data_IF_713229867587
#
_entry.id   IF_713229867587
#
_cell.length_a   1.000
_cell.length_b   1.000
_cell.length_c   1.000
_cell.angle_alpha   90.00
_cell.angle_beta   90.00
_cell.angle_gamma   90.00
#
_symmetry.space_group_name_H-M   'P 1'
#
loop_
_entity.id
_entity.type
_entity.pdbx_description
1 polymer ?
#
# COMPACT_ATOMS: atom_id res chain seq x y z
N UNK A 1 12.34 -25.27 19.79
CA UNK A 1 13.66 -26.57 20.07
C UNK A 1 13.45 -28.20 19.87
N UNK A 2 12.09 -28.23 19.63
CA UNK A 2 11.81 -29.78 19.38
C UNK A 2 11.82 -30.13 18.09
N UNK A 3 11.09 -28.60 17.36
CA UNK A 3 10.71 -28.78 15.33
C UNK A 3 12.46 -29.12 14.96
N UNK A 4 13.86 -28.30 15.42
CA UNK A 4 14.77 -28.50 15.11
C UNK A 4 15.79 -29.26 15.84
N UNK A 5 15.68 -29.94 16.38
CA UNK A 5 15.92 -31.67 17.09
C UNK A 5 16.19 -32.72 16.15
N UNK A 6 14.74 -32.67 15.77
CA UNK A 6 14.58 -34.06 14.90
C UNK A 6 14.63 -33.96 13.31
N UNK A 7 14.42 -32.39 13.01
CA UNK A 7 14.91 -32.18 11.13
C UNK A 7 16.24 -31.85 11.02
N UNK A 8 17.02 -32.34 9.93
CA UNK A 8 18.10 -32.03 9.10
C UNK A 8 17.71 -30.73 8.08
N UNK A 9 16.46 -30.86 7.71
CA UNK A 9 16.37 -29.75 6.57
C UNK A 9 14.50 -29.05 7.02
N UNK A 10 14.57 -27.98 6.83
CA UNK A 10 13.46 -27.27 7.23
C UNK A 10 13.19 -26.16 5.88
N UNK A 11 12.01 -25.59 5.99
CA UNK A 11 11.50 -24.40 4.95
C UNK A 11 10.50 -24.18 6.17
N UNK A 12 11.05 -22.86 5.51
CA UNK A 12 10.00 -21.32 6.81
C UNK A 12 8.99 -20.75 6.17
N UNK A 13 7.91 -21.12 6.50
CA UNK A 13 6.33 -20.16 6.06
C UNK A 13 6.15 -19.07 6.55
N UNK A 14 5.90 -17.75 6.03
CA UNK A 14 5.82 -16.38 7.09
C UNK A 14 4.12 -16.89 6.64
N UNK A 15 3.54 -15.98 7.55
CA UNK A 15 2.06 -15.60 7.56
C UNK A 15 1.23 -14.80 6.56
N UNK A 16 2.10 -14.78 5.10
CA UNK A 16 1.75 -14.69 3.83
C UNK A 16 1.66 -15.32 2.95
N UNK A 17 2.19 -16.69 3.37
CA UNK A 17 2.07 -18.00 2.67
C UNK A 17 3.26 -18.17 1.71
N UNK A 18 4.35 -17.51 1.97
CA UNK A 18 5.29 -17.95 0.74
C UNK A 18 6.48 -18.35 2.05
N UNK A 19 7.35 -18.89 1.07
CA UNK A 19 8.64 -19.25 1.90
C UNK A 19 9.98 -18.21 1.50
N UNK A 20 10.67 -18.65 2.81
CA UNK A 20 12.12 -17.70 2.91
C UNK A 20 12.65 -18.85 1.69
N UNK A 21 13.39 -17.89 1.15
CA UNK A 21 13.83 -18.47 -0.17
C UNK A 21 15.68 -17.82 -0.01
N UNK A 22 16.49 -18.48 -0.27
CA UNK A 22 18.14 -18.45 -0.75
C UNK A 22 17.79 -17.81 -2.61
N UNK A 23 18.36 -16.46 -2.44
CA UNK A 23 18.18 -16.08 -3.71
C UNK A 23 19.45 -16.03 -5.23
N UNK A 24 19.54 -16.70 -6.34
CA UNK A 24 20.39 -17.15 -6.95
C UNK A 24 21.49 -16.08 -7.26
N UNK A 25 21.44 -14.73 -6.61
CA UNK A 25 22.47 -13.84 -6.58
C UNK A 25 23.57 -14.46 -5.62
N UNK A 26 23.22 -15.08 -4.87
CA UNK A 26 23.77 -15.79 -3.53
C UNK A 26 24.31 -14.97 -2.45
N UNK A 27 23.20 -13.46 -2.18
CA UNK A 27 23.48 -13.15 -1.58
C UNK A 27 22.41 -12.55 -1.17
N UNK A 28 20.80 -12.40 -1.47
CA UNK A 28 20.04 -11.97 -0.87
C UNK A 28 19.32 -13.15 -0.69
N UNK A 29 18.25 -12.79 0.35
CA UNK A 29 17.62 -13.64 0.75
C UNK A 29 15.67 -13.19 0.96
N UNK A 30 15.19 -13.73 0.36
CA UNK A 30 13.35 -13.49 -0.25
C UNK A 30 12.63 -14.31 0.60
N UNK A 31 11.37 -13.99 0.02
CA UNK A 31 9.79 -14.69 -0.05
C UNK A 31 9.47 -15.06 -1.51
N UNK A 32 9.05 -16.45 -1.46
CA UNK A 32 8.76 -17.04 -2.82
C UNK A 32 7.28 -17.76 -2.24
N UNK A 33 6.64 -17.91 -3.60
CA UNK A 33 5.41 -18.76 -3.11
C UNK A 33 5.92 -20.34 -3.77
N UNK A 34 7.20 -20.86 -4.53
CA UNK A 34 7.91 -21.72 -4.78
C UNK A 34 8.17 -22.66 -3.39
N UNK A 35 7.27 -23.42 -2.72
CA UNK A 35 8.51 -24.27 -1.54
C UNK A 35 8.74 -25.69 -2.10
N UNK A 36 8.96 -26.01 -3.12
CA UNK A 36 8.82 -27.04 -3.77
C UNK A 36 10.55 -27.11 -3.88
N UNK A 37 10.99 -25.49 -4.49
CA UNK A 37 12.21 -25.56 -4.66
C UNK A 37 13.37 -25.87 -3.89
N UNK A 38 14.83 -26.05 -4.07
CA UNK A 38 15.99 -26.38 -3.38
C UNK A 38 16.22 -25.31 -2.60
N UNK A 39 15.85 -23.85 -3.04
CA UNK A 39 16.34 -22.79 -2.58
C UNK A 39 15.33 -22.45 -1.45
N UNK A 40 14.26 -22.65 -1.17
CA UNK A 40 13.64 -22.76 -0.09
C UNK A 40 13.85 -23.87 0.98
N UNK A 41 14.86 -24.93 0.70
CA UNK A 41 15.09 -25.69 1.75
C UNK A 41 16.83 -25.31 2.65
N UNK A 42 16.50 -25.23 4.15
CA UNK A 42 17.73 -24.66 4.50
C UNK A 42 18.11 -25.92 5.61
N UNK A 43 18.65 -26.16 5.67
CA UNK A 43 19.77 -26.85 6.51
C UNK A 43 19.78 -27.09 7.74
N UNK A 44 19.98 -27.34 8.50
CA UNK A 44 19.64 -27.00 10.24
C UNK A 44 20.81 -27.66 10.51
N UNK A 45 22.08 -26.95 11.13
CA UNK A 45 23.04 -26.95 11.78
C UNK A 45 23.00 -26.33 13.57
N UNK A 46 23.41 -27.28 13.85
CA UNK A 46 23.49 -26.97 15.82
C UNK A 46 24.90 -25.93 15.86
N UNK A 47 24.81 -25.37 16.51
CA UNK A 47 26.06 -24.33 17.20
C UNK A 47 27.12 -25.18 18.00
N UNK A 48 28.29 -25.34 17.77
CA UNK A 48 28.96 -26.54 19.02
C UNK A 48 29.43 -25.38 19.84
N UNK A 49 29.00 -25.97 21.37
CA UNK A 49 28.80 -25.31 22.47
C UNK A 49 27.46 -24.43 23.26
N UNK A 50 26.51 -24.30 22.10
CA UNK A 50 25.62 -23.87 22.57
C UNK A 50 24.01 -24.52 21.77
N UNK A 51 23.36 -25.44 22.62
CA UNK A 51 22.26 -26.35 21.60
C UNK A 51 21.43 -25.30 21.74
N UNK A 52 21.07 -23.93 22.07
CA UNK A 52 20.06 -22.87 22.24
C UNK A 52 20.46 -21.94 20.42
N UNK A 53 21.19 -22.36 20.11
CA UNK A 53 21.68 -21.18 18.67
C UNK A 53 21.43 -22.19 17.58
N UNK A 54 21.35 -22.06 16.56
CA UNK A 54 21.29 -22.77 15.09
C UNK A 54 21.58 -22.02 14.32
N UNK A 55 22.67 -22.82 12.99
CA UNK A 55 23.04 -21.93 11.46
C UNK A 55 22.08 -22.39 10.48
N UNK A 56 21.16 -21.40 10.01
CA UNK A 56 20.60 -21.92 8.53
C UNK A 56 21.93 -22.37 7.37
N UNK A 57 21.58 -23.38 7.04
CA UNK A 57 22.72 -23.16 5.84
C UNK A 57 21.73 -23.17 4.21
N UNK A 58 21.51 -22.62 3.30
CA UNK A 58 20.83 -22.57 1.83
C UNK A 58 21.66 -23.50 0.97
N UNK A 59 20.75 -23.99 0.16
CA UNK A 59 21.51 -24.23 -0.77
C UNK A 59 22.74 -24.22 -1.76
N UNK A 60 23.15 -22.93 -1.36
CA UNK A 60 24.52 -22.55 -2.32
C UNK A 60 25.73 -22.29 -0.41
N UNK A 61 25.42 -23.27 0.22
CA UNK A 61 26.17 -23.37 1.34
C UNK A 61 26.83 -22.05 1.81
N UNK A 62 25.76 -21.29 1.83
CA UNK A 62 25.87 -20.13 2.73
C UNK A 62 24.90 -19.95 3.90
N UNK A 63 25.05 -19.08 5.01
CA UNK A 63 24.54 -18.84 6.10
C UNK A 63 23.65 -17.54 6.25
N UNK A 64 22.52 -18.05 6.61
CA UNK A 64 21.32 -17.09 6.78
C UNK A 64 22.01 -16.29 7.79
N UNK A 65 22.38 -14.51 7.50
CA UNK A 65 22.99 -13.87 8.38
C UNK A 65 22.25 -12.51 8.79
N UNK A 66 22.17 -12.06 9.86
CA UNK A 66 21.89 -10.76 10.11
C UNK A 66 23.01 -9.48 9.98
N UNK A 67 22.67 -8.94 8.47
CA UNK A 67 23.34 -8.03 8.58
C UNK A 67 23.27 -6.44 9.14
N UNK A 68 24.39 -5.68 9.64
CA UNK A 68 23.80 -4.29 10.23
C UNK A 68 23.52 -3.05 9.79
N UNK A 69 23.61 -3.62 8.04
CA UNK A 69 23.14 -2.82 6.69
C UNK A 69 21.47 -2.47 6.88
N UNK A 70 21.56 -1.33 6.93
CA UNK A 70 19.92 -0.52 6.69
C UNK A 70 19.76 -1.36 5.70
N UNK A 71 18.07 -2.19 5.29
CA UNK A 71 17.22 -2.62 4.17
C UNK A 71 16.92 -1.52 3.21
N UNK A 72 16.51 -0.28 3.80
CA UNK A 72 15.66 0.94 2.89
C UNK A 72 16.03 2.17 4.07
N UNK A 73 16.65 3.07 3.15
CA UNK A 73 16.82 4.12 4.56
C UNK A 73 15.26 5.07 4.43
N UNK A 74 15.47 5.51 6.29
CA UNK A 74 14.18 5.82 6.65
C UNK A 74 13.60 4.91 6.57
N UNK A 75 13.64 3.33 7.13
CA UNK A 75 12.55 2.47 7.53
C UNK A 75 13.16 1.67 8.10
N UNK A 76 12.52 0.79 8.65
CA UNK A 76 13.45 0.05 9.99
C UNK A 76 13.56 -1.23 9.56
N UNK A 77 14.02 -2.00 10.07
CA UNK A 77 14.31 -3.11 9.80
C UNK A 77 16.11 -3.00 9.26
N UNK A 78 16.64 -4.24 9.49
CA UNK A 78 18.26 -4.23 8.63
C UNK A 78 17.94 -5.45 8.03
N UNK A 79 19.22 -5.80 6.59
CA UNK A 79 18.95 -6.92 5.77
C UNK A 79 19.38 -7.97 6.34
N UNK A 80 18.67 -9.22 5.63
CA UNK A 80 19.05 -10.33 6.05
C UNK A 80 19.56 -10.41 4.63
N UNK A 81 21.26 -11.49 4.73
CA UNK A 81 21.75 -11.71 3.87
C UNK A 81 22.46 -13.48 3.47
N UNK A 82 22.78 -13.77 2.43
CA UNK A 82 23.68 -15.15 2.81
C UNK A 82 25.34 -14.60 2.51
N UNK A 83 25.62 -15.39 3.49
CA UNK A 83 27.13 -14.95 4.00
C UNK A 83 27.80 -16.54 4.37
N UNK A 84 28.99 -16.46 4.52
CA UNK A 84 30.12 -17.54 4.82
C UNK A 84 30.53 -17.45 5.81
N UNK A 85 30.68 -18.89 7.07
CA UNK A 85 30.89 -18.44 7.51
C UNK A 85 32.47 -17.87 8.31
N UNK A 86 32.71 -17.01 9.19
CA UNK A 86 33.98 -16.13 9.38
C UNK A 86 33.91 -15.55 11.08
N UNK A 87 34.96 -15.60 11.00
CA UNK A 87 35.49 -15.47 13.06
C UNK A 87 34.87 -13.98 13.12
N UNK A 88 34.51 -13.35 12.52
CA UNK A 88 33.39 -11.80 12.10
C UNK A 88 32.01 -11.65 12.26
N UNK A 89 32.20 -12.74 10.86
CA UNK A 89 30.54 -13.09 10.88
C UNK A 89 29.57 -14.34 11.66
N UNK A 90 30.42 -15.35 12.57
CA UNK A 90 30.52 -16.21 13.07
C UNK A 90 28.89 -15.65 14.30
N UNK A 91 28.80 -14.23 14.53
CA UNK A 91 27.79 -13.80 15.77
C UNK A 91 26.87 -13.40 15.07
N UNK A 92 26.94 -13.26 13.61
CA UNK A 92 25.70 -12.74 12.85
C UNK A 92 24.89 -13.77 11.72
N UNK A 93 25.32 -14.85 12.09
CA UNK A 93 24.72 -16.37 11.28
C UNK A 93 23.91 -16.89 12.36
N UNK A 94 24.62 -16.67 13.56
CA UNK A 94 23.28 -17.51 14.99
C UNK A 94 22.05 -16.96 15.04
N UNK A 95 21.07 -17.75 15.04
CA UNK A 95 19.88 -17.75 15.24
C UNK A 95 19.27 -18.96 16.32
N UNK A 96 18.71 -17.83 17.51
CA UNK A 96 17.36 -18.87 18.47
C UNK A 96 16.32 -19.28 17.83
N UNK A 97 16.15 -20.04 17.95
CA UNK A 97 14.73 -20.73 18.07
C UNK A 97 13.87 -20.16 19.08
N UNK A 98 12.53 -19.66 18.69
CA UNK A 98 11.87 -19.18 20.34
C UNK A 98 10.58 -19.56 19.78
N UNK A 99 9.82 -20.59 20.27
CA UNK A 99 8.72 -21.01 20.17
C UNK A 99 7.38 -20.33 20.83
N UNK A 100 6.71 -20.34 20.21
CA UNK A 100 5.23 -19.22 20.11
C UNK A 100 3.99 -19.82 19.48
N UNK A 101 3.20 -21.06 20.30
CA UNK A 101 2.62 -21.46 19.69
C UNK A 101 2.87 -22.76 18.66
N UNK A 102 2.09 -22.68 17.55
CA UNK A 102 2.79 -23.92 16.51
C UNK A 102 3.94 -23.28 15.52
N UNK A 103 4.15 -21.69 16.02
CA UNK A 103 5.42 -21.31 15.08
C UNK A 103 6.64 -20.49 15.68
N UNK A 104 7.41 -20.33 15.14
CA UNK A 104 8.83 -19.69 15.73
C UNK A 104 9.09 -18.22 15.05
N UNK A 105 9.56 -17.84 16.44
CA UNK A 105 10.80 -16.37 15.85
C UNK A 105 12.12 -16.77 16.26
N UNK A 106 12.83 -16.39 14.92
CA UNK A 106 14.22 -16.22 14.85
C UNK A 106 14.62 -15.40 15.41
N UNK A 107 15.24 -15.58 16.48
CA UNK A 107 15.99 -14.00 16.98
C UNK A 107 17.67 -14.00 16.56
N UNK A 108 18.17 -12.88 16.60
CA UNK A 108 19.72 -12.54 16.48
C UNK A 108 19.63 -12.67 18.04
N UNK A 109 21.17 -12.47 18.17
CA UNK A 109 22.40 -12.13 19.32
C UNK A 109 21.64 -10.69 19.52
N UNK A 110 21.51 -9.63 18.48
CA UNK A 110 21.16 -8.17 19.11
C UNK A 110 19.78 -7.95 19.46
N UNK A 111 18.86 -9.57 19.35
CA UNK A 111 17.58 -9.29 20.36
C UNK A 111 16.26 -8.53 19.29
N UNK A 112 16.82 -8.80 18.10
CA UNK A 112 16.18 -8.70 16.95
C UNK A 112 15.44 -9.97 16.10
N UNK A 113 13.88 -10.09 15.15
CA UNK A 113 13.85 -10.92 15.10
C UNK A 113 13.48 -11.77 13.40
N UNK A 114 14.27 -12.28 12.83
CA UNK A 114 13.68 -12.72 11.46
C UNK A 114 12.06 -12.26 11.23
N UNK A 115 11.88 -11.36 9.71
CA UNK A 115 10.89 -10.84 9.70
C UNK A 115 10.67 -10.97 7.94
N UNK A 116 9.53 -11.52 7.83
CA UNK A 116 8.95 -11.51 6.31
C UNK A 116 8.08 -10.28 6.30
N UNK A 117 8.31 -9.46 5.12
CA UNK A 117 7.96 -8.29 4.60
C UNK A 117 6.71 -8.82 3.34
N UNK A 118 5.65 -8.20 4.10
CA UNK A 118 4.20 -8.40 2.89
C UNK A 118 4.36 -6.93 1.75
N UNK A 119 5.19 -6.23 2.05
CA UNK A 119 4.51 -4.63 1.78
C UNK A 119 4.60 -4.59 0.33
N UNK A 120 4.59 -2.93 -0.09
CA UNK A 120 4.73 -2.71 -1.46
C UNK A 120 6.13 -2.42 -1.76
N UNK A 121 6.87 -2.82 -2.77
CA UNK A 121 8.26 -2.74 -3.69
C UNK A 121 8.60 -1.69 -3.08
N UNK A 122 9.90 -1.32 -2.67
CA UNK A 122 10.96 -2.29 -2.82
C UNK A 122 10.75 -3.71 -1.61
N UNK A 123 10.11 -3.31 -0.36
CA UNK A 123 10.22 -4.11 0.98
C UNK A 123 8.60 -5.46 0.31
N UNK A 124 8.40 -5.55 -0.87
CA UNK A 124 7.54 -7.22 -0.90
C UNK A 124 8.54 -7.42 -0.85
N UNK A 125 8.05 -8.93 -0.60
CA UNK A 125 8.90 -10.02 -0.65
C UNK A 125 10.32 -10.22 0.16
N UNK A 126 10.96 -9.04 0.41
CA UNK A 126 11.82 -8.87 1.05
C UNK A 126 12.37 -9.73 2.74
N UNK A 127 13.10 -9.98 3.13
CA UNK A 127 13.35 -10.57 4.29
C UNK A 127 14.47 -9.69 5.26
N UNK A 128 14.14 -9.36 6.33
CA UNK A 128 15.24 -8.38 7.51
C UNK A 128 14.63 -9.02 8.70
N UNK A 129 15.58 -8.17 9.49
CA UNK A 129 15.63 -8.35 11.09
C UNK A 129 15.27 -7.02 11.67
N UNK A 130 14.01 -7.29 12.23
CA UNK A 130 13.76 -6.15 13.18
C UNK A 130 13.20 -6.73 14.21
N UNK A 131 12.74 -5.36 15.41
CA UNK A 131 11.91 -5.25 16.68
C UNK A 131 10.45 -4.94 16.07
N UNK A 132 9.53 -6.03 16.40
CA UNK A 132 8.01 -5.94 16.07
C UNK A 132 7.72 -4.60 17.05
N UNK A 133 7.56 -3.15 16.54
CA UNK A 133 6.76 -1.92 17.31
C UNK A 133 5.40 -2.13 17.27
N UNK A 134 4.66 -2.77 16.14
CA UNK A 134 3.19 -2.33 16.25
C UNK A 134 2.48 -3.66 16.32
N UNK A 135 1.27 -3.68 16.64
CA UNK A 135 0.22 -4.81 17.33
C UNK A 135 0.31 -5.34 15.73
N UNK A 136 0.01 -4.62 14.34
CA UNK A 136 0.03 -5.33 13.14
C UNK A 136 0.97 -6.41 12.76
N UNK A 137 2.38 -5.55 13.04
CA UNK A 137 3.55 -6.20 12.31
C UNK A 137 4.24 -7.47 13.46
N UNK A 138 3.48 -8.06 14.74
CA UNK A 138 4.11 -8.81 15.53
C UNK A 138 3.84 -10.20 14.35
N UNK A 139 2.57 -10.37 13.70
CA UNK A 139 2.33 -11.81 12.51
C UNK A 139 3.78 -11.76 11.75
N UNK A 140 4.60 -10.80 11.47
CA UNK A 140 5.39 -10.41 10.41
C UNK A 140 6.95 -11.36 10.95
N UNK A 141 7.20 -11.58 12.16
CA UNK A 141 8.49 -12.61 12.59
C UNK A 141 8.12 -13.50 13.12
N UNK A 142 6.78 -14.47 12.66
CA UNK A 142 6.27 -15.82 13.10
C UNK A 142 6.62 -16.41 11.56
N UNK A 143 7.02 -17.46 11.78
CA UNK A 143 7.06 -18.57 10.74
C UNK A 143 6.79 -19.87 11.08
N UNK A 144 5.82 -20.89 10.29
CA UNK A 144 5.43 -21.88 10.15
C UNK A 144 6.93 -22.67 9.68
N UNK A 145 7.11 -24.46 10.09
CA UNK A 145 8.66 -24.90 10.03
C UNK A 145 7.71 -26.09 9.72
N UNK A 146 8.15 -26.09 8.50
CA UNK A 146 7.93 -27.45 7.53
C UNK A 146 9.31 -28.53 7.95
N UNK A 147 9.37 -29.53 8.22
CA UNK A 147 10.28 -30.44 8.29
C UNK A 147 10.12 -31.17 7.37
N UNK A 148 11.14 -31.26 6.50
CA UNK A 148 11.34 -32.24 5.37
C UNK A 148 12.54 -33.35 6.01
N UNK A 149 11.80 -34.72 5.68
CA UNK A 149 12.09 -35.95 6.11
C UNK A 149 13.37 -36.14 4.82
N UNK A 150 14.61 -36.39 5.26
CA UNK A 150 15.46 -36.96 4.95
C UNK A 150 15.79 -37.91 4.08
N UNK A 151 14.87 -38.82 3.83
CA UNK A 151 14.81 -40.08 3.56
C UNK A 151 14.05 -39.66 1.47
N UNK A 152 13.63 -38.59 1.69
CA UNK A 152 12.71 -38.26 0.32
C UNK A 152 13.98 -37.59 -0.54
N UNK A 153 14.84 -36.84 0.22
CA UNK A 153 16.05 -36.01 -0.46
C UNK A 153 17.09 -36.76 -1.54
N UNK A 154 16.90 -38.52 -0.66
CA UNK A 154 17.59 -39.07 -1.27
C UNK A 154 17.40 -39.81 -2.92
N UNK A 155 16.09 -39.78 -2.92
CA UNK A 155 15.15 -40.44 -4.08
C UNK A 155 15.09 -38.85 -5.26
N UNK A 156 15.40 -38.05 -4.83
CA UNK A 156 15.44 -37.02 -5.93
C UNK A 156 16.98 -36.27 -6.46
N UNK A 157 17.94 -37.23 -5.34
CA UNK A 157 19.57 -37.03 -6.39
C UNK A 157 19.39 -37.89 -6.92
N UNK A 158 18.94 -38.95 -7.03
CA UNK A 158 19.06 -40.33 -8.22
C UNK A 158 18.75 -39.88 -9.33
N UNK A 159 17.84 -38.99 -9.70
CA UNK A 159 17.05 -38.38 -10.74
C UNK A 159 18.04 -37.51 -11.72
N UNK A 160 19.24 -37.20 -11.06
CA UNK A 160 20.22 -35.82 -12.04
C UNK A 160 21.77 -36.93 -12.26
N UNK A 161 21.47 -37.73 -13.14
CA UNK A 161 22.93 -38.38 -13.95
C UNK A 161 22.43 -37.96 -15.77
N UNK A 162 23.17 -37.20 -16.41
CA UNK A 162 23.52 -36.54 -17.00
C UNK A 162 22.46 -36.73 -18.72
N UNK A 163 21.83 -35.96 -18.79
CA UNK A 163 21.60 -36.16 -20.70
C UNK A 163 22.30 -34.66 -21.08
N UNK A 164 23.74 -35.39 -21.20
CA UNK A 164 24.10 -34.91 -22.85
C UNK A 164 23.30 -34.38 -23.75
N UNK A 165 23.71 -33.03 -24.40
CA UNK A 165 23.42 -32.74 -25.67
C UNK A 165 21.81 -32.27 -25.47
N UNK A 166 21.55 -30.91 -25.79
CA UNK A 166 21.57 -30.30 -26.42
C UNK A 166 21.46 -28.86 -25.62
N UNK A 167 22.22 -27.96 -26.34
CA UNK A 167 22.28 -26.41 -27.00
C UNK A 167 21.15 -26.08 -27.31
N UNK A 168 21.00 -25.10 -26.87
CA UNK A 168 20.50 -23.56 -27.37
C UNK A 168 19.37 -22.66 -26.47
N UNK A 169 19.78 -21.66 -26.45
CA UNK A 169 18.99 -20.54 -25.95
C UNK A 169 18.32 -20.41 -24.55
N UNK A 170 18.96 -19.58 -23.99
CA UNK A 170 18.30 -19.09 -22.14
C UNK A 170 18.00 -17.36 -22.73
N UNK A 171 16.60 -16.91 -23.13
CA UNK A 171 16.26 -15.55 -22.84
C UNK A 171 15.34 -15.83 -21.31
N UNK A 172 15.86 -14.62 -20.66
CA UNK A 172 14.98 -14.96 -19.65
C UNK A 172 13.38 -14.11 -19.27
N UNK A 173 12.23 -15.27 -19.10
CA UNK A 173 11.04 -14.96 -18.77
C UNK A 173 10.91 -15.31 -17.72
N UNK A 174 10.51 -13.39 -17.57
CA UNK A 174 9.64 -12.72 -16.32
C UNK A 174 8.72 -13.32 -16.21
N UNK A 175 8.47 -14.03 -14.92
CA UNK A 175 6.81 -14.76 -14.76
C UNK A 175 6.04 -13.44 -14.19
N UNK A 176 5.03 -13.20 -14.90
CA UNK A 176 4.00 -12.68 -14.98
C UNK A 176 2.61 -12.99 -15.06
N UNK A 177 2.11 -13.91 -14.88
CA UNK A 177 1.15 -14.31 -15.16
C UNK A 177 -0.16 -15.50 -13.97
N UNK A 178 -1.04 -14.04 -14.14
CA UNK A 178 -2.46 -14.79 -12.92
C UNK A 178 -2.92 -15.51 -13.93
N UNK A 179 -3.19 -16.59 -13.37
CA UNK A 179 -3.97 -18.47 -13.52
C UNK A 179 -5.35 -17.68 -13.16
N UNK A 180 -6.33 -17.18 -13.68
CA UNK A 180 -7.34 -17.52 -13.81
C UNK A 180 -8.26 -17.73 -15.36
N UNK A 181 -8.66 -19.04 -15.81
CA UNK A 181 -9.77 -19.46 -16.57
C UNK A 181 -9.32 -21.03 -16.57
N UNK A 182 -9.90 -22.12 -16.16
CA UNK A 182 -10.00 -23.55 -16.32
C UNK A 182 -11.35 -23.54 -17.18
N UNK A 183 -10.71 -23.60 -18.78
CA UNK A 183 -11.93 -24.33 -19.73
C UNK A 183 -11.47 -25.91 -19.61
N UNK A 184 -12.98 -26.84 -19.21
CA UNK A 184 -12.96 -27.90 -19.72
C UNK A 184 -13.69 -28.07 -21.40
N UNK A 185 -13.03 -28.39 -21.95
CA UNK A 185 -13.83 -29.12 -23.28
C UNK A 185 -14.49 -30.17 -22.82
N UNK A 186 -15.59 -30.39 -23.59
CA UNK A 186 -16.21 -31.87 -24.55
C UNK A 186 -17.38 -31.32 -24.80
N UNK A 187 -18.07 -32.05 -26.11
CA UNK A 187 -18.60 -32.31 -27.27
C UNK A 187 -19.62 -31.10 -27.45
N UNK A 188 -20.02 -30.99 -29.09
CA UNK A 188 -20.81 -30.84 -30.09
C UNK A 188 -22.12 -30.89 -29.97
N UNK A 189 -23.36 -30.68 -30.51
CA UNK A 189 -23.60 -30.04 -32.00
C UNK A 189 -24.82 -29.07 -31.99
N UNK A 190 -25.53 -28.19 -32.62
CA UNK A 190 -25.55 -27.48 -34.08
C UNK A 190 -26.20 -26.12 -33.79
N UNK A 191 -25.13 -25.69 -35.00
CA UNK A 191 -26.11 -24.40 -35.71
C UNK A 191 -27.38 -23.32 -35.45
N UNK A 192 -27.16 -21.87 -35.37
CA UNK A 192 -27.86 -21.32 -36.23
C UNK A 192 -27.59 -19.74 -35.81
N UNK A 193 -28.15 -18.50 -36.96
CA UNK A 193 -27.19 -18.12 -37.59
C UNK A 193 -26.94 -16.95 -37.10
N UNK A 194 -25.33 -16.06 -37.68
CA UNK A 194 -24.97 -14.70 -37.67
C UNK A 194 -25.93 -13.75 -37.37
N UNK A 195 -26.35 -12.85 -37.23
CA UNK A 195 -26.84 -11.34 -37.46
C UNK A 195 -25.17 -10.67 -36.83
N UNK A 196 -25.07 -10.06 -38.37
CA UNK A 196 -23.78 -9.26 -38.34
C UNK A 196 -24.62 -7.50 -37.94
N UNK A 197 -24.03 -7.19 -36.68
CA UNK A 197 -24.00 -5.73 -36.73
C UNK A 197 -22.62 -5.15 -36.27
N UNK A 198 -22.23 -4.44 -37.18
CA UNK A 198 -20.92 -3.36 -37.60
C UNK A 198 -19.87 -3.67 -36.67
N UNK A 199 -18.75 -3.49 -36.87
CA UNK A 199 -17.48 -2.98 -36.61
C UNK A 199 -17.61 -1.70 -36.54
N UNK A 200 -17.95 -0.77 -35.67
CA UNK A 200 -17.66 0.49 -34.77
C UNK A 200 -16.40 0.29 -34.41
N UNK A 201 -15.29 0.60 -34.79
CA UNK A 201 -14.09 0.85 -34.32
C UNK A 201 -14.30 2.24 -33.39
N UNK A 202 -15.05 1.88 -32.34
CA UNK A 202 -14.88 2.89 -31.16
C UNK A 202 -13.47 3.05 -30.62
N UNK A 203 -13.05 4.02 -31.08
CA UNK A 203 -11.74 5.48 -31.23
C UNK A 203 -12.79 5.84 -29.49
N UNK A 204 -12.26 5.67 -28.41
CA UNK A 204 -12.09 6.02 -27.08
C UNK A 204 -12.66 7.66 -27.24
N UNK A 205 -13.68 8.00 -27.69
CA UNK A 205 -13.81 9.60 -27.70
C UNK A 205 -14.18 9.95 -26.20
N UNK A 206 -12.95 10.57 -25.90
CA UNK A 206 -12.17 11.41 -24.54
C UNK A 206 -12.80 12.06 -24.25
N UNK A 207 -14.35 11.46 -23.85
CA UNK A 207 -15.22 12.59 -22.85
C UNK A 207 -14.55 13.44 -21.73
N UNK A 208 -14.97 15.08 -22.42
CA UNK A 208 -14.62 15.89 -22.19
C UNK A 208 -14.71 15.83 -20.51
N UNK A 209 -14.04 15.82 -19.72
CA UNK A 209 -14.20 15.80 -17.76
C UNK A 209 -14.85 17.56 -17.54
N UNK A 210 -14.75 18.09 -18.11
CA UNK A 210 -15.75 19.91 -17.88
C UNK A 210 -16.44 20.00 -17.66
N UNK A 211 -17.56 18.88 -17.94
CA UNK A 211 -19.08 19.04 -17.31
C UNK A 211 -19.13 18.88 -15.65
N UNK A 212 -17.71 18.43 -14.76
CA UNK A 212 -17.87 18.21 -13.29
C UNK A 212 -17.22 19.73 -12.80
N UNK A 213 -16.66 20.68 -13.70
CA UNK A 213 -15.71 21.67 -13.37
C UNK A 213 -16.69 23.34 -13.77
N UNK A 214 -17.23 22.83 -14.88
CA UNK A 214 -17.52 24.36 -15.48
C UNK A 214 -18.68 24.89 -14.63
N UNK A 215 -19.08 24.56 -13.56
CA UNK A 215 -20.53 25.44 -13.08
C UNK A 215 -19.88 25.30 -11.16
N UNK A 216 -18.62 24.90 -10.96
CA UNK A 216 -17.94 25.15 -9.75
C UNK A 216 -17.20 25.47 -9.29
N UNK A 217 -17.41 26.36 -8.38
CA UNK A 217 -16.43 27.07 -7.43
C UNK A 217 -15.21 26.55 -6.70
N UNK A 218 -15.98 25.50 -6.33
CA UNK A 218 -14.98 24.44 -5.15
C UNK A 218 -15.31 23.10 -5.57
N UNK A 219 -14.48 22.07 -5.22
CA UNK A 219 -14.93 21.16 -4.82
C UNK A 219 -13.81 20.05 -4.54
N UNK A 220 -14.52 19.42 -3.79
CA UNK A 220 -12.98 17.40 -3.11
C UNK A 220 -13.74 17.08 -4.34
N UNK A 221 -11.80 16.36 -4.02
CA UNK A 221 -11.58 15.15 -5.13
C UNK A 221 -11.40 14.11 -4.15
N UNK A 222 -12.38 13.03 -4.50
CA UNK A 222 -12.02 11.97 -3.33
C UNK A 222 -11.36 10.79 -4.16
N UNK A 223 -10.70 10.11 -3.36
CA UNK A 223 -9.74 8.91 -4.45
C UNK A 223 -10.65 7.27 -4.09
N UNK A 224 -9.98 6.70 -4.95
CA UNK A 224 -10.49 5.51 -4.96
C UNK A 224 -10.55 4.48 -3.10
N UNK A 225 -10.08 5.53 -2.32
CA UNK A 225 -10.00 4.64 -1.44
C UNK A 225 -11.31 5.80 -0.19
N UNK A 226 -11.28 6.40 -0.55
CA UNK A 226 -13.01 7.12 0.30
C UNK A 226 -12.13 8.36 0.91
N UNK A 227 -10.93 8.70 0.58
CA UNK A 227 -10.31 9.96 0.80
C UNK A 227 -10.14 10.93 0.04
N UNK A 228 -9.83 12.30 0.64
CA UNK A 228 -9.94 13.41 -0.41
C UNK A 228 -8.80 13.87 -0.48
N UNK A 229 -8.36 14.65 -1.38
CA UNK A 229 -7.22 15.64 -1.53
C UNK A 229 -7.12 16.32 -0.44
N UNK A 230 -6.51 16.69 0.37
CA UNK A 230 -5.77 17.52 1.23
C UNK A 230 -4.90 18.12 0.74
N UNK A 231 -4.85 19.75 0.67
CA UNK A 231 -3.50 20.50 1.35
C UNK A 231 -3.32 20.56 2.24
N UNK A 232 -1.67 20.22 2.75
CA UNK A 232 -0.89 20.38 4.15
C UNK A 232 -0.72 21.66 4.79
N UNK A 233 -0.62 22.14 5.90
CA UNK A 233 -0.05 22.90 6.52
C UNK A 233 1.12 23.49 6.46
N UNK A 234 1.94 22.82 6.08
CA UNK A 234 3.53 22.89 5.08
C UNK A 234 3.28 24.08 4.20
N UNK A 235 2.07 23.81 3.53
CA UNK A 235 1.90 25.04 2.50
C UNK A 235 2.24 24.54 1.28
N UNK A 236 3.25 23.34 1.29
CA UNK A 236 3.74 22.41 0.35
C UNK A 236 3.62 21.18 -0.22
N UNK A 237 2.99 20.08 0.63
CA UNK A 237 3.03 18.63 0.29
C UNK A 237 1.23 18.88 0.26
N UNK A 238 1.32 17.70 -0.29
CA UNK A 238 -0.62 17.27 -0.92
C UNK A 238 -0.71 16.07 -0.45
N UNK A 239 -1.65 15.60 0.49
CA UNK A 239 -1.64 14.34 0.93
C UNK A 239 -3.53 13.94 1.06
N UNK A 240 -3.42 12.40 1.33
CA UNK A 240 -5.00 11.90 1.51
C UNK A 240 -5.15 12.21 3.18
N UNK A 241 -6.57 12.11 3.03
CA UNK A 241 -7.34 12.34 4.57
C UNK A 241 -9.26 11.26 4.36
N UNK A 242 -9.10 11.36 5.51
CA UNK A 242 -10.79 11.04 5.63
C UNK A 242 -11.37 12.13 5.69
N UNK A 243 -10.85 12.74 6.50
CA UNK A 243 -11.37 14.05 6.63
C UNK A 243 -12.16 14.85 5.57
N UNK A 244 -12.98 14.61 4.87
CA UNK A 244 -13.64 15.71 3.54
C UNK A 244 -14.02 17.20 3.85
N UNK A 245 -14.67 17.12 5.10
CA UNK A 245 -15.27 18.04 5.73
C UNK A 245 -14.05 19.41 6.17
N UNK A 246 -13.05 18.95 5.85
CA UNK A 246 -11.99 19.85 6.30
C UNK A 246 -11.73 21.35 5.55
N UNK A 247 -11.91 22.29 5.01
CA UNK A 247 -11.45 23.53 4.68
C UNK A 247 -10.24 23.41 3.90
N UNK A 248 -9.00 22.51 3.88
CA UNK A 248 -7.94 22.04 3.32
C UNK A 248 -8.25 20.74 2.22
N UNK A 249 -9.24 20.42 2.66
CA UNK A 249 -9.81 19.50 1.00
C UNK A 249 -10.52 20.48 -0.09
N UNK A 250 -11.00 21.52 0.31
CA UNK A 250 -11.52 22.09 -0.73
C UNK A 250 -10.90 23.04 -1.42
N UNK A 251 -10.68 22.62 -2.92
CA UNK A 251 -9.96 23.47 -3.95
C UNK A 251 -10.99 24.12 -5.01
N UNK A 252 -10.34 25.69 -4.89
CA UNK A 252 -11.14 26.41 -5.61
C UNK A 252 -10.50 26.11 -7.20
N UNK A 253 -11.85 26.38 -8.37
CA UNK A 253 -11.71 25.73 -9.84
C UNK A 253 -11.34 26.98 -10.47
N UNK A 254 -10.59 27.36 -11.01
CA UNK A 254 -10.03 28.13 -11.89
C UNK A 254 -9.91 27.83 -13.31
N UNK A 255 -11.13 28.40 -14.56
CA UNK A 255 -10.93 28.50 -15.57
C UNK A 255 -9.97 29.26 -16.31
N UNK A 256 -9.49 28.79 -17.53
CA UNK A 256 -8.32 29.41 -17.99
C UNK A 256 -8.89 30.06 -18.91
N UNK A 257 -8.98 31.57 -19.69
CA UNK A 257 -9.33 32.23 -20.48
C UNK A 257 -8.87 31.76 -21.73
N UNK A 258 -9.43 31.24 -22.83
CA UNK A 258 -8.67 30.27 -24.60
C UNK A 258 -8.21 29.24 -24.19
N UNK A 259 -8.14 28.33 -22.79
CA UNK A 259 -8.07 27.21 -22.75
C UNK A 259 -9.34 26.32 -22.03
N UNK A 260 -10.21 26.35 -22.74
CA UNK A 260 -11.64 25.70 -22.28
C UNK A 260 -11.49 24.03 -21.85
N UNK A 261 -10.74 23.15 -22.00
CA UNK A 261 -10.27 21.63 -21.37
C UNK A 261 -9.53 21.76 -20.24
N UNK A 262 -8.89 23.16 -19.72
CA UNK A 262 -8.24 22.99 -18.69
C UNK A 262 -7.94 23.94 -17.54
N UNK A 263 -8.35 23.03 -16.26
CA UNK A 263 -8.12 23.66 -15.18
C UNK A 263 -7.10 23.85 -14.26
N UNK A 264 -7.20 24.66 -13.27
CA UNK A 264 -6.25 25.16 -12.37
C UNK A 264 -6.94 24.71 -10.84
N UNK A 265 -6.23 23.89 -10.10
CA UNK A 265 -6.80 24.27 -8.71
C UNK A 265 -6.23 24.88 -7.68
N UNK A 266 -7.32 25.38 -6.77
CA UNK A 266 -6.09 26.30 -5.70
C UNK A 266 -6.61 26.11 -4.89
N UNK A 267 -5.93 25.86 -3.78
CA UNK A 267 -5.70 25.34 -1.97
C UNK A 267 -6.16 26.46 -1.48
N UNK A 268 -6.67 26.02 -0.05
CA UNK A 268 -7.57 27.46 0.74
C UNK A 268 -5.97 27.71 1.12
N UNK A 269 -4.84 27.81 1.01
CA UNK A 269 -3.51 28.39 1.35
C UNK A 269 -3.29 29.79 -0.34
N UNK A 270 -4.32 29.61 -1.18
CA UNK A 270 -4.03 30.46 -2.52
C UNK A 270 -3.07 30.03 -3.41
N UNK A 271 -2.61 28.68 -3.02
CA UNK A 271 -1.47 27.95 -3.85
C UNK A 271 -2.02 27.10 -4.83
N UNK A 272 -1.52 26.93 -6.05
CA UNK A 272 -1.88 25.68 -6.80
C UNK A 272 -1.37 24.24 -6.92
N UNK A 273 -2.15 23.50 -7.35
CA UNK A 273 -1.73 21.76 -7.50
C UNK A 273 -1.20 22.01 -8.65
N UNK A 274 0.29 21.51 -8.12
CA UNK A 274 1.22 21.43 -9.46
C UNK A 274 1.83 20.08 -8.99
N UNK A 275 2.25 20.07 -10.37
CA UNK A 275 2.64 18.64 -11.00
C UNK A 275 4.34 19.14 -11.25
N UNK A 276 5.46 18.46 -10.28
CA UNK A 276 6.92 18.62 -10.51
C UNK A 276 7.54 17.61 -11.32
N UNK A 277 8.33 17.52 -12.17
CA UNK A 277 9.44 16.72 -12.52
C UNK A 277 10.38 15.58 -11.38
N UNK A 278 10.04 16.46 -10.26
CA UNK A 278 11.11 15.62 -9.02
C UNK A 278 10.83 14.15 -9.10
N UNK A 279 10.88 13.27 -8.79
CA UNK A 279 11.15 11.88 -8.15
C UNK A 279 10.37 12.15 -6.89
N UNK A 280 9.40 10.88 -6.75
CA UNK A 280 8.28 11.21 -5.12
C UNK A 280 9.43 10.55 -4.22
N UNK A 281 9.73 9.02 -4.30
CA UNK A 281 10.33 8.12 -3.49
C UNK A 281 11.67 7.59 -4.64
N UNK A 282 12.65 6.78 -4.17
CA UNK A 282 13.89 6.34 -5.33
C UNK A 282 13.51 4.94 -4.94
N UNK A 283 13.09 4.32 -6.54
CA UNK A 283 13.03 3.13 -6.98
C UNK A 283 11.73 3.18 -6.79
N UNK A 284 10.54 4.12 -6.60
CA UNK A 284 8.74 4.09 -6.85
C UNK A 284 8.70 4.80 -7.88
N UNK A 285 7.86 4.63 -8.79
CA UNK A 285 6.46 5.25 -10.08
C UNK A 285 6.34 6.52 -9.34
N UNK A 286 6.27 7.69 -10.39
CA UNK A 286 5.47 8.72 -9.70
C UNK A 286 6.06 9.98 -9.19
N UNK A 287 5.79 10.97 -9.72
CA UNK A 287 6.35 12.53 -9.56
C UNK A 287 5.89 13.09 -8.62
N UNK A 288 6.55 14.16 -7.68
CA UNK A 288 5.86 14.95 -6.54
C UNK A 288 5.00 16.07 -7.05
N UNK A 289 3.82 15.88 -6.62
CA UNK A 289 2.63 16.88 -6.91
C UNK A 289 2.40 17.75 -5.27
N UNK A 290 2.94 18.88 -5.61
CA UNK A 290 2.80 19.80 -4.24
C UNK A 290 1.84 21.09 -4.82
N UNK A 291 2.08 22.00 -3.38
CA UNK A 291 1.29 23.45 -3.49
C UNK A 291 2.26 24.49 -4.34
N UNK A 292 1.95 24.80 -5.05
CA UNK A 292 2.85 25.87 -5.28
C UNK A 292 2.20 27.24 -5.98
N UNK A 293 3.07 28.58 -5.88
CA UNK A 293 2.85 29.48 -5.99
C UNK A 293 2.72 29.48 -8.42
N UNK A 294 2.03 30.08 -8.65
CA UNK A 294 1.79 30.09 -9.71
C UNK A 294 2.71 31.32 -10.38
N UNK A 295 3.80 30.81 -10.66
CA UNK A 295 4.67 31.76 -11.81
C UNK A 295 4.81 31.84 -13.12
N UNK A 296 5.21 32.76 -13.86
CA UNK A 296 4.86 32.45 -15.82
C UNK A 296 5.66 31.56 -16.18
N UNK A 297 6.54 30.79 -15.69
CA UNK A 297 7.27 29.44 -16.01
C UNK A 297 6.36 28.01 -15.65
N UNK A 298 5.84 27.89 -14.86
CA UNK A 298 5.10 26.93 -14.15
C UNK A 298 3.51 26.79 -14.45
N UNK A 299 2.96 27.83 -16.04
CA UNK A 299 1.66 27.42 -16.51
C UNK A 299 1.34 26.49 -16.92
N UNK A 300 2.09 25.30 -17.38
CA UNK A 300 2.20 23.75 -18.02
C UNK A 300 1.86 23.15 -16.77
N UNK A 301 2.83 22.96 -15.87
CA UNK A 301 2.62 22.07 -14.46
C UNK A 301 1.62 22.57 -13.56
N UNK A 302 0.90 23.44 -13.59
CA UNK A 302 -0.44 23.62 -12.60
C UNK A 302 -1.59 23.64 -13.26
N UNK A 303 -1.73 23.57 -14.57
CA UNK A 303 -2.79 23.41 -15.38
C UNK A 303 -3.20 21.64 -15.56
N UNK A 304 -4.63 21.39 -15.78
CA UNK A 304 -5.06 19.88 -15.24
C UNK A 304 -6.05 19.66 -16.31
N UNK A 305 -5.94 18.71 -17.51
CA UNK A 305 -7.16 18.70 -18.32
C UNK A 305 -8.19 17.41 -17.82
N UNK A 306 -9.10 17.52 -17.39
CA UNK A 306 -10.19 16.43 -16.38
C UNK A 306 -10.37 15.71 -18.01
N UNK A 307 -10.86 14.56 -17.30
CA UNK A 307 -10.61 13.45 -19.14
C UNK A 307 -12.11 12.61 -18.10
N UNK A 308 -12.87 12.17 -18.11
CA UNK A 308 -14.26 11.66 -17.93
C UNK A 308 -14.10 10.21 -17.98
N UNK A 309 -14.46 9.77 -17.25
CA UNK A 309 -14.14 7.69 -16.91
C UNK A 309 -15.25 7.47 -16.43
N UNK A 310 -16.65 7.12 -16.76
CA UNK A 310 -18.31 6.65 -16.27
C UNK A 310 -18.45 8.07 -15.37
N UNK A 311 -18.24 8.01 -13.45
CA UNK A 311 -18.68 8.63 -12.74
C UNK A 311 -17.81 9.29 -12.12
N UNK A 312 -16.15 9.13 -12.48
CA UNK A 312 -14.84 9.87 -11.68
C UNK A 312 -14.38 10.42 -13.01
N UNK A 313 -13.38 11.22 -12.93
CA UNK A 313 -12.23 12.01 -13.18
C UNK A 313 -11.04 11.31 -13.40
N UNK A 314 -10.65 11.60 -14.49
CA UNK A 314 -8.86 11.58 -14.17
C UNK A 314 -8.38 12.79 -14.88
N UNK A 315 -7.44 13.21 -13.99
CA UNK A 315 -6.40 14.82 -14.73
C UNK A 315 -5.72 14.73 -14.69
N UNK A 316 -5.26 15.04 -15.88
CA UNK A 316 -3.68 14.79 -17.02
C UNK A 316 -3.10 16.26 -16.93
N UNK A 317 -1.88 15.62 -16.70
CA UNK A 317 -1.36 16.99 -16.83
C UNK A 317 -0.64 17.37 -18.36
N UNK A 318 0.26 17.90 -18.79
CA UNK A 318 0.54 18.35 -19.97
C UNK A 318 1.35 17.56 -20.38
N UNK A 319 2.39 16.56 -20.25
CA UNK A 319 2.94 15.63 -20.42
C UNK A 319 2.09 14.32 -20.36
N UNK A 320 0.72 14.13 -19.90
CA UNK A 320 0.13 13.04 -20.08
C UNK A 320 0.31 11.87 -19.20
N UNK A 321 0.91 12.30 -17.78
CA UNK A 321 0.57 11.83 -16.59
C UNK A 321 -0.74 12.13 -15.95
N UNK A 322 -1.19 11.39 -15.24
CA UNK A 322 -2.31 11.47 -14.24
C UNK A 322 -2.22 11.96 -12.68
N UNK A 323 -2.85 12.13 -12.53
CA UNK A 323 -3.51 12.90 -10.64
C UNK A 323 -3.46 11.51 -10.08
N UNK A 324 -2.74 11.31 -8.99
CA UNK A 324 -2.59 9.76 -8.66
C UNK A 324 -2.34 9.52 -7.31
N UNK A 325 -3.88 8.88 -6.75
CA UNK A 325 -3.65 8.52 -4.76
C UNK A 325 -3.07 7.41 -4.74
N UNK A 326 -1.95 7.50 -3.92
CA UNK A 326 -1.11 6.80 -3.42
C UNK A 326 -1.72 6.01 -2.35
N UNK A 327 -2.47 4.46 -2.34
CA UNK A 327 -3.12 3.47 -1.26
C UNK A 327 -2.05 2.38 -0.10
N UNK A 328 -0.69 2.90 -0.54
CA UNK A 328 0.63 2.27 -0.12
C UNK A 328 1.11 1.76 1.09
N UNK A 329 1.88 1.52 1.43
CA UNK A 329 3.00 1.70 2.90
C UNK A 329 3.47 2.75 3.12
N UNK A 330 3.69 3.84 4.32
CA UNK A 330 4.26 4.90 4.54
C UNK A 330 5.62 4.37 4.05
N UNK A 331 6.71 5.41 3.19
CA UNK A 331 6.37 6.84 2.99
C UNK A 331 5.05 6.89 1.98
N UNK A 332 5.20 6.43 1.18
CA UNK A 332 4.07 6.28 0.08
C UNK A 332 2.42 5.94 0.36
N UNK A 333 2.21 5.73 1.12
CA UNK A 333 0.95 5.62 2.61
C UNK A 333 0.60 7.21 1.67
N UNK A 334 -1.05 7.46 1.53
CA UNK A 334 -1.84 8.80 1.45
C UNK A 334 -0.91 9.96 0.93
N UNK A 335 -0.08 9.54 0.27
CA UNK A 335 0.54 10.37 -0.79
C UNK A 335 -0.14 10.76 -2.09
N UNK A 336 0.47 12.12 -3.15
CA UNK A 336 0.13 12.67 -4.17
C UNK A 336 0.99 12.73 -4.98
N UNK A 337 0.77 11.55 -5.91
CA UNK A 337 1.62 11.91 -6.89
C UNK A 337 1.01 12.05 -8.36
N UNK A 338 1.84 12.49 -9.27
CA UNK A 338 0.92 12.58 -10.91
C UNK A 338 2.28 11.16 -11.22
N UNK A 339 1.14 9.78 -12.55
CA UNK A 339 2.36 8.62 -12.92
C UNK A 339 1.19 8.49 -14.18
N UNK A 340 1.72 7.53 -14.76
CA UNK A 340 1.04 6.69 -16.29
C UNK A 340 0.38 5.28 -15.07
N UNK A 341 -0.90 5.21 -15.08
CA UNK A 341 -1.15 3.82 -14.23
C UNK A 341 -0.89 2.61 -15.46
N UNK A 342 0.16 2.09 -15.44
CA UNK A 342 0.52 0.52 -16.06
C UNK A 342 -0.01 -0.25 -15.87
N UNK A 343 -0.36 -0.68 -14.86
CA UNK A 343 -0.96 -2.08 -14.42
C UNK A 343 -2.01 -2.05 -13.96
N UNK A 344 -2.90 -3.20 -14.61
CA UNK A 344 -4.44 -3.22 -14.20
C UNK A 344 -5.24 -2.85 -12.62
N UNK A 345 -4.10 -3.18 -11.49
CA UNK A 345 -4.66 -2.81 -10.18
C UNK A 345 -3.62 -1.58 -9.96
N UNK A 346 -3.64 -0.30 -10.19
CA UNK A 346 -3.30 1.01 -10.04
C UNK A 346 -3.93 1.48 -11.33
N UNK A 347 -4.85 1.56 -11.98
CA UNK A 347 -5.87 1.80 -12.99
C UNK A 347 -7.03 2.62 -12.42
N UNK A 348 -7.25 2.22 -10.85
CA UNK A 348 -8.17 3.13 -10.64
C UNK A 348 -7.47 4.39 -9.21
N UNK A 349 -6.37 3.93 -9.30
CA UNK A 349 -6.02 5.10 -8.32
C UNK A 349 -5.65 6.29 -8.87
N UNK A 350 -5.26 6.61 -10.51
CA UNK A 350 -5.60 7.63 -10.97
C UNK A 350 -7.51 8.18 -10.79
N UNK A 351 -8.46 7.62 -10.86
CA UNK A 351 -9.49 8.08 -10.42
C UNK A 351 -10.35 9.02 -9.21
N UNK A 352 -10.77 10.28 -9.60
CA UNK A 352 -11.17 10.85 -8.93
C UNK A 352 -12.81 11.01 -8.99
N UNK A 353 -13.41 11.10 -7.86
CA UNK A 353 -14.62 11.29 -7.66
C UNK A 353 -14.71 13.10 -7.07
N UNK A 354 -15.70 13.63 -7.78
CA UNK A 354 -16.00 15.15 -8.20
C UNK A 354 -16.55 15.15 -6.94
N UNK A 355 -16.76 15.35 -5.59
CA UNK A 355 -17.97 16.29 -5.11
C UNK A 355 -17.92 18.25 -5.45
N UNK A 356 -19.16 18.24 -5.97
CA UNK A 356 -19.08 19.89 -5.88
C UNK A 356 -19.42 20.49 -4.72
N UNK A 357 -18.68 21.30 -3.98
CA UNK A 357 -18.76 22.31 -2.29
C UNK A 357 -19.37 23.40 -2.68
N UNK A 358 -19.41 24.30 -3.67
CA UNK A 358 -19.45 25.31 -4.11
C UNK A 358 -20.38 25.75 -5.52
N UNK A 359 -21.23 26.39 -5.96
CA UNK A 359 -21.21 26.83 -7.32
C UNK A 359 -21.34 28.09 -7.84
N UNK A 360 -20.87 28.13 -9.18
CA UNK A 360 -21.07 29.58 -9.64
C UNK A 360 -22.54 29.75 -10.01
N UNK A 361 -23.23 31.06 -9.60
CA UNK A 361 -24.37 31.26 -10.14
C UNK A 361 -24.01 32.82 -10.48
N UNK A 362 -24.19 32.69 -12.11
CA UNK A 362 -23.42 33.64 -12.46
C UNK A 362 -24.78 33.76 -13.38
N UNK A 363 -25.72 35.15 -13.29
CA UNK A 363 -26.67 35.33 -13.81
C UNK A 363 -27.39 34.72 -15.30
N UNK A 364 -28.28 33.66 -14.33
CA UNK A 364 -29.48 33.36 -15.14
C UNK A 364 -30.60 33.63 -14.73
N UNK A 365 -30.99 34.99 -14.24
CA UNK A 365 -32.45 35.74 -14.04
C UNK A 365 -33.01 35.52 -15.47
N UNK A 366 -33.31 33.77 -15.84
CA UNK A 366 -34.73 33.70 -16.59
C UNK A 366 -34.53 32.01 -16.77
N UNK A 367 -35.01 30.77 -15.82
CA UNK A 367 -35.58 29.93 -16.28
C UNK A 367 -36.10 29.06 -14.69
N UNK A 368 -35.94 30.19 -13.10
CA UNK A 368 -36.05 29.59 -12.12
C UNK A 368 -38.25 29.48 -11.82
N UNK A 369 -38.42 29.99 -13.50
CA UNK A 369 -40.01 30.42 -12.80
C UNK A 369 -41.05 28.87 -13.30
N UNK A 370 -40.45 27.99 -14.00
CA UNK A 370 -41.27 26.82 -14.26
C UNK A 370 -40.91 25.43 -13.86
N UNK A 371 -41.11 24.73 -12.26
CA UNK A 371 -41.16 23.64 -11.70
C UNK A 371 -41.73 23.89 -10.42
N UNK A 372 -41.67 24.94 -9.15
CA UNK A 372 -42.14 24.69 -8.21
C UNK A 372 -43.88 25.36 -8.64
N UNK A 373 -44.61 24.46 -8.68
CA UNK A 373 -45.64 24.38 -8.14
C UNK A 373 -46.40 24.10 -6.75
N UNK A 374 -47.16 25.22 -5.70
CA UNK A 374 -47.24 24.88 -4.52
C UNK A 374 -48.93 24.27 -4.17
N UNK A 375 -48.61 24.02 -3.24
CA UNK A 375 -50.74 23.19 -2.56
C UNK A 375 -50.00 21.73 -2.70
N UNK A 376 -50.81 20.77 -1.64
CA UNK A 376 -51.03 21.39 -0.26
C UNK A 376 -50.56 20.62 0.81
N UNK A 377 -50.21 20.82 1.77
CA UNK A 377 -50.77 21.14 3.23
C UNK A 377 -52.08 19.85 3.84
N UNK A 378 -51.19 19.80 4.89
CA UNK A 378 -52.43 19.22 6.04
C UNK A 378 -51.77 19.01 7.27
N UNK A 379 -51.07 20.40 7.95
CA UNK A 379 -51.87 20.88 9.45
C UNK A 379 -52.01 19.02 10.96
N UNK A 380 -50.87 20.02 11.63
CA UNK A 380 -51.51 20.06 12.75
C UNK A 380 -50.10 19.60 13.58
N UNK A 381 -50.10 20.53 14.98
CA UNK A 381 -50.95 21.63 15.68
C UNK A 381 -49.77 22.91 16.81
N UNK A 382 -49.81 23.91 17.00
CA UNK A 382 -49.32 24.81 17.48
C UNK A 382 -49.78 24.17 19.22
N UNK A 383 -49.46 24.49 20.27
CA UNK A 383 -49.67 25.47 21.56
C UNK A 383 -48.30 26.03 21.83
N UNK A 384 -48.09 27.49 22.13
CA UNK A 384 -47.21 28.28 22.89
C UNK A 384 -48.72 28.40 23.82
N UNK A 385 -47.77 28.02 25.37
CA UNK A 385 -48.26 29.47 26.15
C UNK A 385 -47.42 29.82 26.89
N UNK A 386 -47.20 30.81 27.34
CA UNK A 386 -46.18 31.67 28.55
C UNK A 386 -46.87 31.55 29.72
N UNK A 387 -45.49 32.19 30.11
CA UNK A 387 -45.80 33.01 31.66
C UNK A 387 -44.84 32.25 32.67
N UNK A 388 -43.82 32.54 33.50
CA UNK A 388 -43.34 32.42 34.38
C UNK A 388 -43.52 32.45 36.00
N UNK A 389 -43.03 33.02 37.13
CA UNK A 389 -41.64 33.09 37.60
C UNK A 389 -41.48 32.34 38.46
N UNK A 390 -39.88 31.95 38.94
CA UNK A 390 -38.83 31.91 40.44
C UNK A 390 -39.15 30.50 41.48
N UNK A 391 -38.40 29.97 41.74
CA UNK A 391 -37.92 30.06 42.94
C UNK A 391 -36.64 28.92 43.39
N UNK A 392 -35.44 29.58 43.51
CA UNK A 392 -34.74 28.53 44.72
C UNK A 392 -33.38 28.06 44.40
N UNK A 393 -32.31 27.98 44.35
CA UNK A 393 -30.91 27.76 44.23
C UNK A 393 -30.32 26.42 45.59
N UNK A 394 -29.64 26.48 45.28
CA UNK A 394 -28.69 24.88 45.23
C UNK A 394 -28.81 23.81 46.47
N UNK A 395 -28.39 22.67 46.20
CA UNK A 395 -27.69 21.80 46.99
C UNK A 395 -26.58 20.55 45.92
N UNK A 396 -25.32 20.45 46.67
CA UNK A 396 -24.35 19.63 46.50
C UNK A 396 -24.69 18.36 46.72
N UNK A 397 -23.80 16.84 45.74
CA UNK A 397 -23.54 16.34 46.15
C UNK A 397 -21.97 15.56 45.25
N UNK A 398 -20.86 15.63 45.77
CA UNK A 398 -19.40 15.72 45.18
C UNK A 398 -19.81 13.55 45.60
N UNK A 399 -19.16 12.82 44.61
CA UNK A 399 -19.07 11.42 45.33
C UNK A 399 -17.31 11.17 44.21
N UNK A 400 -16.04 11.29 45.10
CA UNK A 400 -15.35 11.06 44.97
C UNK A 400 -14.62 9.67 45.17
N UNK A 401 -14.19 9.05 44.46
CA UNK A 401 -13.58 7.56 45.04
C UNK A 401 -12.06 7.38 44.88
N UNK A 402 -11.39 7.25 46.36
CA UNK A 402 -9.90 6.93 45.99
C UNK A 402 -9.68 5.50 46.77
N UNK A 403 -8.80 4.99 45.68
CA UNK A 403 -8.27 4.24 46.21
C UNK A 403 -7.24 3.63 45.17
N UNK A 404 -5.86 3.16 44.90
CA UNK A 404 -4.77 3.50 46.36
C UNK A 404 -3.51 2.84 45.44
N UNK A 405 -2.43 3.68 45.56
CA UNK A 405 -1.12 2.56 44.84
C UNK A 405 -0.02 2.82 46.21
N UNK A 406 0.38 1.94 46.47
CA UNK A 406 1.70 1.51 47.46
C UNK A 406 2.84 0.74 46.69
N UNK A 407 3.54 1.44 47.29
CA UNK A 407 5.25 1.33 46.83
C UNK A 407 5.92 1.54 47.79
N UNK A 408 7.42 1.10 48.12
CA UNK A 408 7.98 1.83 49.63
C UNK A 408 9.48 2.11 49.03
N UNK A 409 9.64 3.62 49.56
CA UNK A 409 10.84 3.97 49.38
C UNK A 409 12.35 3.24 50.35
N UNK A 410 13.50 2.84 49.85
CA UNK A 410 14.60 2.72 50.13
C UNK A 410 15.36 3.88 50.58
N UNK A 411 15.82 4.18 52.14
CA UNK A 411 16.38 4.94 52.67
C UNK A 411 17.98 4.65 52.67
N UNK A 412 18.72 5.65 52.05
CA UNK A 412 20.33 5.60 52.25
C UNK A 412 20.61 6.03 53.34
N UNK A 413 21.37 5.78 54.36
CA UNK A 413 22.91 5.64 54.84
C UNK A 413 23.14 4.57 56.19
#
# INVERSE_FOLDING_TARGET
MEFFNRAKVVRLKSHLGKYLVADDDEKTVRQSRNGSSKKARWMVEMVQGNPHLIHLRSCNDKYLSASEDAFLLGMTGKRVLQALPGSATDGLIEWEPIKEGYQVKLRTRGGKFLRANGATPPWRNSVTHDLPHRTATQDWVLWDVDVIDISVLDSESLQSYPSTLSSFSSFAEDDFTDYSNIRLSVSEIPSCPSISSDRSSCSSSRQNGMEFFDRAEAVRLQSHLGKYLLADEDEQTVRQSRNGSSHRARWTVELIAGKNNLIRLKSCYGLYLTATEQPFLLGMTGKKVLQALSTKNMDGSIEWEPIKEGFHVKLRTNEGKYLRANGATPPWRNSITHDVPNRTATLDWVMWGVEVVDITISATTESVSRCLSPVSSFNSVLDDYTTSPDTGSPNVVNYQSKRSMNTPMKKVL
#
